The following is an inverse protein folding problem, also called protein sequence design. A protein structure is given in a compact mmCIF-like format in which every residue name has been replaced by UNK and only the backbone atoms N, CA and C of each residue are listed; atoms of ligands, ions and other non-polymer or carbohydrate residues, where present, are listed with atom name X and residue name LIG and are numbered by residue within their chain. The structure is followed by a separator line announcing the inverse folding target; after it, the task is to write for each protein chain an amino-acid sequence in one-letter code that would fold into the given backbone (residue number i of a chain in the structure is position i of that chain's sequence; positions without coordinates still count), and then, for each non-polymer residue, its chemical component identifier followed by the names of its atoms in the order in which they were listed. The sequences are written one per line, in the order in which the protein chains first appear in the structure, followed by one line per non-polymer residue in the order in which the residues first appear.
data_IF_981063617128
#
_entry.id   IF_981063617128
#
_cell.length_a   1.000
_cell.length_b   1.000
_cell.length_c   1.000
_cell.angle_alpha   90.00
_cell.angle_beta   90.00
_cell.angle_gamma   90.00
#
_symmetry.space_group_name_H-M   'P 1'
#
loop_
_entity.id
_entity.type
_entity.pdbx_description
1 polymer ?
#
# COMPACT_ATOMS: atom_id res chain seq x y z
N UNK A 1 3.31 -19.01 20.39
CA UNK A 1 2.44 -19.72 20.23
C UNK A 1 2.57 -19.60 19.00
N UNK A 2 2.40 -21.02 18.25
CA UNK A 2 2.25 -21.20 16.69
C UNK A 2 0.58 -21.47 16.17
N UNK A 3 -0.34 -20.60 16.33
CA UNK A 3 -1.96 -21.21 15.52
C UNK A 3 -2.22 -19.81 15.22
N UNK A 4 -3.15 -20.35 13.70
CA UNK A 4 -3.61 -18.90 13.26
C UNK A 4 -5.35 -18.50 13.98
N UNK A 5 -5.93 -19.33 15.17
CA UNK A 5 -6.34 -18.15 15.94
C UNK A 5 -6.26 -18.31 17.09
N UNK A 6 -6.50 -17.47 17.87
CA UNK A 6 -6.64 -17.01 19.11
C UNK A 6 -7.97 -16.97 20.31
N UNK A 7 -8.20 -18.32 20.00
CA UNK A 7 -9.66 -18.71 20.71
C UNK A 7 -9.79 -19.05 22.37
N UNK A 8 -10.47 -18.28 22.95
CA UNK A 8 -10.65 -18.09 24.42
C UNK A 8 -9.54 -17.18 24.98
N UNK A 9 -10.51 -16.87 26.36
CA UNK A 9 -10.16 -15.52 26.84
C UNK A 9 -7.98 -15.74 27.12
N UNK A 10 -7.18 -16.74 27.49
CA UNK A 10 -6.02 -17.03 27.76
C UNK A 10 -5.31 -16.48 26.28
N UNK A 11 -5.58 -17.05 25.47
CA UNK A 11 -4.77 -16.82 24.06
C UNK A 11 -4.83 -15.44 23.66
N UNK A 12 -6.14 -14.66 23.57
CA UNK A 12 -6.63 -13.25 23.27
C UNK A 12 -5.48 -12.66 23.92
N UNK A 13 -5.55 -12.91 26.10
CA UNK A 13 -4.90 -11.54 26.24
C UNK A 13 -2.95 -12.00 26.28
N UNK A 14 -2.91 -13.20 25.34
CA UNK A 14 -1.33 -13.40 24.89
C UNK A 14 -1.34 -12.36 23.64
N UNK A 15 -1.95 -12.53 22.65
CA UNK A 15 -2.02 -11.88 21.70
C UNK A 15 -1.96 -10.00 21.64
N UNK A 16 -2.96 -9.71 22.76
CA UNK A 16 -3.15 -8.55 22.90
C UNK A 16 -1.78 -8.07 23.92
N UNK A 17 -0.98 -8.88 24.61
CA UNK A 17 -0.06 -8.32 25.15
C UNK A 17 0.88 -7.96 24.17
N UNK A 18 1.17 -9.15 23.11
CA UNK A 18 2.18 -9.25 22.40
C UNK A 18 2.35 -7.72 21.34
N UNK A 19 1.31 -8.14 21.01
CA UNK A 19 0.53 -6.76 19.94
C UNK A 19 1.37 -5.59 20.41
N UNK A 20 0.48 -5.18 21.72
CA UNK A 20 1.23 -3.63 22.89
C UNK A 20 2.77 -3.62 22.55
N UNK A 21 3.39 -4.63 22.94
CA UNK A 21 4.54 -4.38 23.04
C UNK A 21 5.76 -4.51 21.55
N UNK A 22 4.82 -4.75 20.20
CA UNK A 22 5.34 -4.92 19.09
C UNK A 22 5.42 -3.16 18.62
N UNK A 23 3.71 -3.08 19.09
CA UNK A 23 2.78 -1.44 18.61
C UNK A 23 4.43 -0.48 18.77
N UNK A 24 4.17 -0.61 20.35
CA UNK A 24 5.13 0.43 21.10
C UNK A 24 6.94 0.41 20.79
N UNK A 25 7.35 -0.97 20.45
CA UNK A 25 8.46 -1.32 19.72
C UNK A 25 8.50 0.02 18.23
N UNK A 26 7.65 -0.16 17.19
CA UNK A 26 7.61 0.37 15.93
C UNK A 26 7.54 1.87 16.47
N UNK A 27 6.84 2.69 17.34
CA UNK A 27 6.79 3.67 17.72
C UNK A 27 7.92 3.91 18.22
N UNK A 28 8.80 3.64 19.13
CA UNK A 28 10.35 3.98 19.53
C UNK A 28 11.31 4.04 18.40
N UNK A 29 11.43 2.76 17.94
CA UNK A 29 12.17 2.72 16.52
C UNK A 29 11.47 3.30 15.31
N UNK A 30 10.62 3.16 14.85
CA UNK A 30 10.95 4.01 13.37
C UNK A 30 9.53 5.07 13.57
N UNK A 31 9.14 5.57 14.60
CA UNK A 31 8.28 6.45 14.83
C UNK A 31 6.85 5.99 14.07
N UNK A 32 6.32 5.21 13.82
CA UNK A 32 5.68 4.41 13.30
C UNK A 32 4.19 4.13 14.38
N UNK A 33 3.19 5.21 14.20
CA UNK A 33 1.97 4.80 14.97
C UNK A 33 1.14 3.42 14.33
N UNK A 34 1.12 2.29 14.58
CA UNK A 34 0.82 0.70 14.04
C UNK A 34 -0.91 0.62 15.20
N UNK A 35 -1.69 0.27 14.29
CA UNK A 35 -2.56 -0.02 14.28
C UNK A 35 -4.04 0.71 15.02
N UNK A 36 -3.35 1.52 14.96
CA UNK A 36 -4.98 2.56 16.07
C UNK A 36 -6.16 2.65 15.00
N UNK A 37 -7.15 3.17 15.39
CA UNK A 37 -7.98 3.59 14.95
C UNK A 37 -8.19 5.36 14.68
N UNK A 38 -8.48 5.58 13.23
CA UNK A 38 -8.33 7.15 12.96
C UNK A 38 -10.31 7.56 12.98
N UNK A 39 -10.56 8.83 13.90
CA UNK A 39 -11.62 8.92 13.68
C UNK A 39 -11.75 9.43 12.47
N UNK A 40 -13.58 8.73 12.07
CA UNK A 40 -13.75 9.11 10.59
C UNK A 40 -13.63 8.14 9.59
N UNK A 41 -13.08 7.05 9.75
CA UNK A 41 -12.76 5.86 9.43
C UNK A 41 -11.24 5.19 9.35
N UNK A 42 -11.01 3.90 8.85
CA UNK A 42 -9.97 3.59 8.16
C UNK A 42 -9.22 3.80 9.93
N UNK A 43 -7.85 2.79 9.76
CA UNK A 43 -6.65 3.31 10.90
C UNK A 43 -5.13 3.79 10.77
N UNK A 44 -4.52 3.54 11.02
CA UNK A 44 -3.10 4.35 11.00
C UNK A 44 -2.41 3.07 9.96
N UNK A 45 -2.70 2.00 9.52
CA UNK A 45 -1.74 1.49 8.86
C UNK A 45 -2.32 2.06 7.29
N UNK A 46 -1.56 2.95 6.97
CA UNK A 46 -1.93 3.47 5.42
C UNK A 46 -1.01 3.44 4.50
N UNK A 47 -0.85 3.85 3.44
CA UNK A 47 0.03 3.62 2.41
C UNK A 47 1.42 4.99 2.44
N UNK A 48 1.43 5.10 3.78
CA UNK A 48 2.47 6.02 4.17
C UNK A 48 3.12 5.07 5.19
N UNK A 49 2.84 5.23 5.62
CA UNK A 49 3.34 3.61 7.04
C UNK A 49 3.41 2.40 6.52
N UNK A 50 2.75 1.75 5.51
CA UNK A 50 3.51 0.43 4.83
C UNK A 50 4.73 1.03 3.95
N UNK A 51 4.59 2.11 3.57
CA UNK A 51 6.16 2.31 2.93
C UNK A 51 7.48 2.19 3.72
N UNK A 52 7.01 3.29 4.81
CA UNK A 52 8.17 3.00 5.78
C UNK A 52 8.23 1.59 6.22
N UNK A 53 7.24 0.66 6.52
CA UNK A 53 7.36 -0.61 6.94
C UNK A 53 8.24 -1.53 5.98
N UNK A 54 8.40 -1.06 4.51
CA UNK A 54 9.02 -2.21 4.05
C UNK A 54 10.51 -1.16 3.82
N UNK A 55 10.59 -0.72 3.97
CA UNK A 55 11.68 0.16 3.73
C UNK A 55 13.29 -0.13 4.55
N UNK A 56 12.84 -1.18 5.78
CA UNK A 56 13.67 -1.14 6.50
C UNK A 56 13.50 -3.01 7.25
N UNK A 57 13.83 -3.38 6.44
CA UNK A 57 13.50 -4.71 6.49
C UNK A 57 13.98 -5.34 7.90
N UNK A 58 15.07 -5.24 7.89
CA UNK A 58 16.12 -5.11 9.33
C UNK A 58 15.51 -4.95 10.47
N UNK A 59 15.27 -3.65 10.81
CA UNK A 59 14.45 -3.00 11.90
C UNK A 59 13.09 -4.03 12.10
N UNK A 60 12.30 -4.23 11.07
CA UNK A 60 11.00 -4.91 10.70
C UNK A 60 10.93 -5.96 11.55
N UNK A 61 12.28 -6.93 10.60
CA UNK A 61 12.32 -8.50 11.01
C UNK A 61 13.05 -8.42 12.75
N UNK A 62 13.32 -7.51 13.34
CA UNK A 62 13.93 -7.85 14.73
C UNK A 62 13.07 -6.85 15.69
N UNK A 63 11.40 -6.25 15.32
CA UNK A 63 10.79 -6.08 16.31
C UNK A 63 9.61 -6.69 16.09
N UNK A 64 9.70 -7.68 14.58
CA UNK A 64 8.40 -8.67 14.81
C UNK A 64 9.01 -10.13 14.78
N UNK A 65 9.98 -10.16 14.82
CA UNK A 65 10.55 -11.63 14.88
C UNK A 65 10.30 -12.66 13.53
N UNK A 66 10.25 -11.48 12.43
CA UNK A 66 10.23 -12.37 11.42
C UNK A 66 11.30 -12.72 10.48
N UNK A 67 10.97 -13.34 9.56
CA UNK A 67 12.15 -13.80 8.56
C UNK A 67 12.40 -12.39 7.83
N UNK A 68 13.99 -11.55 7.76
CA UNK A 68 14.01 -10.96 7.36
C UNK A 68 14.19 -10.88 5.96
N UNK A 69 14.43 -11.87 5.24
CA UNK A 69 14.06 -12.73 3.87
C UNK A 69 12.96 -12.12 2.94
N UNK A 70 12.08 -12.91 3.97
CA UNK A 70 11.11 -12.68 3.38
C UNK A 70 9.99 -11.08 3.34
N UNK A 71 10.02 -10.54 4.12
CA UNK A 71 10.19 -9.31 4.47
C UNK A 71 10.59 -8.51 3.37
N UNK A 72 11.69 -8.73 2.65
CA UNK A 72 12.50 -8.14 1.77
C UNK A 72 12.13 -8.61 0.64
N UNK A 73 11.71 -9.85 0.47
CA UNK A 73 10.51 -10.19 -1.13
C UNK A 73 9.27 -9.71 -1.16
N UNK A 74 8.61 -9.69 0.06
CA UNK A 74 7.35 -8.87 -0.20
C UNK A 74 7.44 -7.59 -0.72
N UNK A 75 8.54 -6.52 0.29
CA UNK A 75 9.40 -5.21 -0.40
C UNK A 75 9.09 -4.95 -2.18
N UNK A 76 9.97 -6.14 -2.77
CA UNK A 76 10.67 -6.18 -3.76
C UNK A 76 9.41 -6.28 -4.72
N UNK A 77 8.43 -7.96 -4.32
CA UNK A 77 6.99 -7.89 -5.28
C UNK A 77 5.98 -6.31 -5.41
N UNK A 78 5.56 -5.82 -3.90
CA UNK A 78 5.43 -4.76 -4.15
C UNK A 78 5.78 -3.90 -4.73
N UNK A 79 7.03 -3.64 -4.79
CA UNK A 79 7.44 -1.96 -5.66
C UNK A 79 7.53 -2.31 -7.16
N UNK A 80 7.76 -4.23 -7.36
CA UNK A 80 7.77 -4.21 -8.85
C UNK A 80 6.64 -3.97 -9.55
N UNK A 81 5.22 -4.38 -8.73
CA UNK A 81 3.82 -4.14 -9.28
C UNK A 81 3.13 -2.81 -9.23
N UNK A 82 3.89 -1.85 -8.00
CA UNK A 82 3.98 -0.48 -8.04
C UNK A 82 4.79 0.58 -8.74
N UNK A 83 5.38 -0.38 -9.59
CA UNK A 83 6.34 0.14 -10.82
C UNK A 83 5.14 0.03 -12.11
N UNK A 84 5.82 1.71 -12.79
CA UNK A 84 4.71 1.70 -13.84
C UNK A 84 5.16 1.26 -15.09
N UNK A 85 5.92 0.45 -14.56
CA UNK A 85 7.17 -0.66 -16.39
C UNK A 85 6.41 -1.73 -15.97
N UNK A 86 6.56 -2.14 -17.20
CA UNK A 86 6.34 -3.55 -17.88
C UNK A 86 7.21 -4.75 -17.11
N UNK A 87 6.96 -5.91 -16.93
CA UNK A 87 7.42 -6.71 -16.23
C UNK A 87 7.49 -7.97 -16.19
N UNK A 88 8.44 -8.41 -16.40
CA UNK A 88 9.17 -9.91 -16.77
C UNK A 88 7.92 -11.06 -16.03
N UNK A 89 7.42 -11.47 -16.61
CA UNK A 89 6.23 -12.02 -15.96
C UNK A 89 6.57 -13.63 -15.98
N UNK A 90 7.74 -14.26 -16.65
CA UNK A 90 8.00 -15.23 -16.17
C UNK A 90 9.51 -15.07 -14.91
N UNK A 91 10.21 -14.21 -14.74
CA UNK A 91 10.53 -14.15 -13.31
C UNK A 91 9.63 -14.06 -12.31
N UNK A 92 8.87 -12.52 -12.99
CA UNK A 92 8.08 -12.35 -11.43
C UNK A 92 7.04 -13.61 -11.13
N UNK A 93 7.01 -14.17 -11.81
CA UNK A 93 6.05 -15.60 -11.55
C UNK A 93 6.99 -16.85 -10.91
N UNK A 94 7.72 -16.80 -11.33
CA UNK A 94 8.94 -17.61 -10.55
C UNK A 94 9.50 -17.41 -8.67
N UNK A 95 9.76 -15.79 -8.78
CA UNK A 95 9.98 -14.76 -7.47
C UNK A 95 8.81 -15.05 -6.41
N UNK A 96 7.49 -14.96 -6.84
CA UNK A 96 6.08 -14.95 -6.41
C UNK A 96 6.15 -16.95 -5.82
N UNK A 97 6.25 -17.26 -6.68
CA UNK A 97 5.91 -18.74 -5.93
C UNK A 97 7.21 -19.43 -5.47
N UNK A 98 8.08 -19.24 -5.47
CA UNK A 98 8.89 -18.88 -4.33
C UNK A 98 8.97 -18.49 -3.27
N UNK A 99 8.42 -17.52 -2.98
CA UNK A 99 7.78 -16.48 -1.95
C UNK A 99 6.88 -17.32 -0.92
N UNK A 100 5.66 -18.08 -1.71
CA UNK A 100 4.86 -18.75 -1.57
C UNK A 100 4.78 -20.09 -0.79
N UNK A 101 6.27 -20.89 -1.25
CA UNK A 101 6.87 -22.25 -0.91
C UNK A 101 7.51 -21.63 0.59
N UNK A 102 8.15 -20.96 0.52
CA UNK A 102 8.77 -19.93 1.85
C UNK A 102 7.83 -19.42 2.93
N UNK A 103 6.61 -18.67 2.88
CA UNK A 103 5.81 -18.38 3.31
C UNK A 103 5.19 -19.72 4.59
N UNK A 104 4.84 -20.84 3.28
CA UNK A 104 4.65 -21.99 3.79
C UNK A 104 5.71 -22.51 4.60
N UNK A 105 6.35 -22.74 4.37
CA UNK A 105 7.97 -23.71 5.07
C UNK A 105 8.31 -22.75 7.05
N UNK A 106 8.07 -20.87 6.77
CA UNK A 106 8.02 -20.66 8.24
C UNK A 106 7.17 -20.43 8.72
N UNK A 107 5.99 -20.12 8.47
CA UNK A 107 5.01 -19.82 8.99
C UNK A 107 3.69 -20.64 8.35
N UNK A 108 3.47 -21.84 7.68
CA UNK A 108 2.56 -22.70 7.41
C UNK A 108 1.32 -22.84 8.58
N UNK A 109 1.81 -22.41 9.86
CA UNK A 109 0.18 -22.40 10.57
C UNK A 109 -0.65 -21.55 10.89
N UNK A 110 0.06 -20.73 9.82
CA UNK A 110 -0.82 -18.97 9.41
C UNK A 110 -1.84 -19.09 8.36
N UNK A 111 -2.57 -19.08 7.89
CA UNK A 111 -3.28 -19.01 6.92
C UNK A 111 -3.10 -17.75 6.13
N UNK A 112 -2.80 -17.68 4.81
CA UNK A 112 -2.15 -16.68 3.82
C UNK A 112 -3.57 -15.70 3.96
N UNK A 113 -3.47 -14.74 4.09
CA UNK A 113 -4.53 -13.87 3.61
C UNK A 113 -5.19 -13.89 2.33
N UNK A 114 -6.33 -13.38 1.98
CA UNK A 114 -6.94 -13.64 0.40
C UNK A 114 -5.76 -12.53 -0.45
N UNK A 115 -5.69 -11.38 0.28
CA UNK A 115 -4.40 -10.72 -0.65
C UNK A 115 -3.54 -10.91 -1.21
N UNK A 116 -2.91 -11.69 -0.07
CA UNK A 116 -1.54 -12.06 -0.40
C UNK A 116 -1.41 -13.87 -1.22
N UNK A 117 -2.53 -14.12 -0.88
CA UNK A 117 -2.88 -15.16 -2.08
C UNK A 117 -2.76 -14.54 -3.47
N UNK A 118 -3.82 -13.56 -3.80
CA UNK A 118 -3.84 -13.19 -4.85
C UNK A 118 -2.93 -12.93 -5.20
N UNK A 119 -1.81 -12.19 -4.44
CA UNK A 119 -0.45 -11.62 -4.47
C UNK A 119 0.20 -12.55 -5.02
N UNK A 120 0.48 -13.80 -4.44
CA UNK A 120 1.93 -14.88 -4.63
C UNK A 120 1.11 -15.56 -6.22
N UNK A 121 -0.07 -16.10 -6.00
CA UNK A 121 -0.63 -16.78 -6.72
C UNK A 121 -1.43 -16.28 -7.95
N UNK A 122 -1.63 -15.18 -8.12
CA UNK A 122 -2.67 -14.87 -9.42
C UNK A 122 -2.37 -13.73 -9.73
N UNK A 123 -1.14 -12.68 -9.38
CA UNK A 123 -0.79 -11.33 -9.59
C UNK A 123 0.19 -11.82 -11.12
N UNK A 124 0.79 -12.85 -11.45
CA UNK A 124 1.98 -12.71 -12.91
C UNK A 124 0.66 -13.25 -13.98
N UNK A 125 -0.71 -13.88 -13.63
CA UNK A 125 -2.02 -13.58 -14.62
C UNK A 125 -2.79 -12.46 -14.46
N UNK A 126 -2.86 -11.94 -13.91
CA UNK A 126 -3.43 -10.68 -13.57
C UNK A 126 -2.71 -9.59 -14.31
N UNK A 127 -1.43 -9.61 -13.97
CA UNK A 127 -0.22 -8.45 -15.39
C UNK A 127 -0.27 -9.01 -16.70
N UNK A 128 -0.76 -10.28 -16.65
CA UNK A 128 -0.88 -10.68 -18.03
C UNK A 128 -1.93 -10.35 -19.02
N UNK A 129 -2.82 -10.48 -18.32
CA UNK A 129 -4.22 -9.97 -18.33
C UNK A 129 -4.36 -8.56 -18.97
N UNK A 130 -3.95 -7.60 -18.30
CA UNK A 130 -3.97 -6.19 -18.33
C UNK A 130 -3.08 -5.36 -19.42
N UNK A 131 -3.72 -4.37 -20.23
CA UNK A 131 -2.37 -3.57 -21.25
C UNK A 131 -1.63 -2.59 -20.69
N UNK A 132 -2.17 -2.23 -20.05
CA UNK A 132 -0.99 -1.09 -18.89
C UNK A 132 -0.08 -2.01 -17.90
N UNK A 133 0.68 -1.57 -17.69
CA UNK A 133 1.78 -1.42 -16.19
C UNK A 133 1.02 -1.54 -15.58
N UNK A 134 1.15 -2.59 -14.30
CA UNK A 134 0.27 -2.30 -13.25
C UNK A 134 0.18 -1.23 -12.44
N UNK A 135 1.07 -0.57 -12.03
CA UNK A 135 1.22 0.61 -11.63
C UNK A 135 0.83 2.03 -11.60
N UNK A 136 0.33 1.98 -13.33
CA UNK A 136 -0.58 3.34 -14.12
C UNK A 136 -2.00 3.25 -13.69
N UNK A 137 -2.46 1.54 -13.12
CA UNK A 137 -3.93 1.08 -12.68
C UNK A 137 -4.30 1.43 -11.48
N UNK A 138 -3.35 2.38 -10.63
CA UNK A 138 -3.31 2.15 -9.22
C UNK A 138 -4.28 3.28 -8.95
N UNK A 139 -5.10 2.93 -7.74
CA UNK A 139 -6.59 3.45 -7.15
C UNK A 139 -5.68 4.77 -6.33
N UNK A 140 -4.81 4.72 -6.27
CA UNK A 140 -3.59 6.17 -5.33
C UNK A 140 -3.92 6.87 -6.44
N UNK A 141 -3.86 7.21 -7.49
CA UNK A 141 -4.34 8.68 -7.89
C UNK A 141 -5.73 9.27 -7.78
N UNK A 142 -6.70 8.33 -7.40
CA UNK A 142 -7.98 8.55 -7.15
C UNK A 142 -8.48 8.96 -6.09
N UNK A 143 -7.51 8.58 -5.42
CA UNK A 143 -7.88 8.58 -3.65
C UNK A 143 -7.06 10.40 -3.42
N UNK A 144 -5.54 10.61 -4.14
CA UNK A 144 -5.38 11.59 -4.25
C UNK A 144 -6.37 12.63 -4.70
N UNK A 145 -7.29 12.43 -6.08
CA UNK A 145 -8.16 13.62 -6.50
C UNK A 145 -9.02 13.67 -5.12
N UNK A 146 -9.52 12.62 -4.70
CA UNK A 146 -10.48 12.57 -3.50
C UNK A 146 -10.20 14.33 -2.82
N UNK A 147 -8.79 14.44 -2.49
CA UNK A 147 -8.20 15.55 -1.43
C UNK A 147 -8.90 16.54 -1.82
N UNK A 148 -8.42 16.53 -3.36
CA UNK A 148 -8.22 17.76 -4.07
C UNK A 148 -9.99 18.01 -3.91
N UNK A 149 -11.20 17.27 -4.34
CA UNK A 149 -12.44 17.52 -4.49
C UNK A 149 -12.61 18.06 -3.08
N UNK A 150 -12.01 17.99 -2.11
CA UNK A 150 -12.77 18.66 -0.87
C UNK A 150 -12.55 20.14 -0.47
N UNK A 151 -10.90 20.35 -1.33
CA UNK A 151 -10.67 21.53 -1.68
C UNK A 151 -11.32 22.42 -2.10
N UNK A 152 -11.73 21.77 -3.36
CA UNK A 152 -12.50 22.73 -4.52
C UNK A 152 -13.58 22.91 -3.71
N UNK A 153 -14.16 21.70 -3.36
CA UNK A 153 -15.55 22.39 -2.70
C UNK A 153 -15.70 23.16 -1.01
N UNK A 154 -14.14 23.27 -0.60
CA UNK A 154 -14.49 24.39 0.15
C UNK A 154 -13.98 25.55 0.02
N UNK A 155 -13.03 26.09 -0.70
CA UNK A 155 -12.30 26.69 -1.21
C UNK A 155 -13.20 27.63 -2.48
N UNK A 156 -13.44 27.16 -3.18
CA UNK A 156 -13.77 27.54 -4.86
C UNK A 156 -15.20 27.27 -5.78
N UNK A 157 -15.74 25.91 -4.40
CA UNK A 157 -17.24 26.10 -5.40
C UNK A 157 -18.07 27.39 -4.79
N UNK A 158 -19.29 27.65 -5.51
CA UNK A 158 -20.34 28.73 -4.75
C UNK A 158 -21.01 27.50 -3.75
N UNK A 159 -21.49 28.17 -2.59
CA UNK A 159 -21.97 27.28 -1.99
C UNK A 159 -23.51 28.07 -1.55
N UNK A 160 -24.68 28.65 -2.47
CA UNK A 160 -25.80 29.15 -2.99
C UNK A 160 -26.63 28.18 -2.74
N UNK A 161 -26.43 27.09 -3.44
CA UNK A 161 -27.14 25.95 -3.46
C UNK A 161 -26.21 24.64 -4.13
N UNK A 162 -26.74 23.48 -3.74
CA UNK A 162 -26.26 22.28 -3.68
C UNK A 162 -25.93 21.53 -5.00
N UNK A 163 -26.82 22.29 -6.40
CA UNK A 163 -27.07 22.26 -7.63
C UNK A 163 -25.25 22.88 -8.12
N UNK A 164 -25.38 24.47 -7.60
CA UNK A 164 -24.06 25.40 -8.04
C UNK A 164 -22.87 24.66 -7.58
N UNK A 165 -22.89 24.20 -6.11
CA UNK A 165 -21.64 23.82 -5.44
C UNK A 165 -21.56 22.49 -6.53
N UNK A 166 -22.34 21.75 -6.86
CA UNK A 166 -21.62 20.16 -7.57
C UNK A 166 -21.44 20.59 -8.79
N UNK A 167 -22.43 21.70 -9.53
CA UNK A 167 -21.95 22.46 -11.30
C UNK A 167 -20.15 23.03 -11.03
N UNK A 168 -19.64 23.71 -9.92
CA UNK A 168 -18.57 24.26 -9.83
C UNK A 168 -17.22 23.11 -9.49
N UNK A 169 -17.48 22.42 -8.66
CA UNK A 169 -16.90 20.92 -8.86
C UNK A 169 -16.26 20.26 -9.78
N UNK A 170 -17.36 20.07 -10.44
CA UNK A 170 -17.20 19.41 -12.14
C UNK A 170 -16.55 20.25 -12.46
N UNK A 171 -17.33 21.69 -12.72
CA UNK A 171 -16.06 22.23 -14.02
C UNK A 171 -14.66 22.57 -13.40
N UNK A 172 -14.28 22.98 -12.46
CA UNK A 172 -12.67 22.53 -11.83
C UNK A 172 -12.15 21.30 -11.68
N UNK A 173 -12.51 20.07 -12.00
CA UNK A 173 -12.45 18.70 -12.32
C UNK A 173 -11.84 18.61 -13.69
N UNK A 174 -12.90 19.25 -14.16
CA UNK A 174 -12.60 19.09 -16.01
C UNK A 174 -11.38 19.67 -16.29
N UNK A 175 -11.54 20.78 -15.77
CA UNK A 175 -10.25 22.14 -16.06
C UNK A 175 -9.24 21.46 -15.88
N UNK A 176 -9.10 20.77 -14.07
CA UNK A 176 -7.62 20.18 -13.88
C UNK A 176 -7.06 19.07 -14.66
N UNK A 177 -8.02 18.46 -14.91
CA UNK A 177 -8.17 17.23 -15.93
C UNK A 177 -7.88 17.43 -17.33
N UNK A 178 -8.08 18.75 -17.64
CA UNK A 178 -7.45 19.14 -19.24
C UNK A 178 -6.01 18.93 -19.51
N UNK A 179 -5.43 17.91 -20.36
CA UNK A 179 -4.48 17.63 -21.46
C UNK A 179 -3.63 18.68 -21.54
N UNK A 180 -4.63 19.73 -22.55
CA UNK A 180 -3.91 20.72 -22.75
C UNK A 180 -3.23 22.01 -22.03
N UNK A 181 -4.43 22.46 -20.66
CA UNK A 181 -3.89 22.96 -19.67
C UNK A 181 -2.93 22.32 -18.28
N UNK A 182 -2.40 21.05 -18.35
CA UNK A 182 -1.89 20.21 -17.77
C UNK A 182 -0.24 20.24 -18.27
N UNK A 183 -0.41 20.33 -19.84
CA UNK A 183 1.01 20.12 -20.30
C UNK A 183 1.71 21.69 -19.92
N UNK A 184 1.00 22.75 -20.52
CA UNK A 184 1.16 24.16 -19.83
C UNK A 184 1.33 24.67 -18.28
N UNK A 185 0.75 23.84 -17.72
CA UNK A 185 0.90 24.18 -16.09
C UNK A 185 2.06 24.30 -15.41
N UNK A 186 3.21 25.18 -14.59
CA UNK A 186 3.87 25.00 -14.31
C UNK A 186 4.22 23.62 -13.40
N UNK A 187 5.32 22.92 -13.29
CA UNK A 187 5.29 21.19 -12.15
C UNK A 187 6.38 21.24 -11.48
N UNK A 188 6.32 20.90 -10.39
CA UNK A 188 7.13 20.89 -9.40
C UNK A 188 8.08 19.81 -9.73
N UNK A 189 9.13 19.86 -10.33
CA UNK A 189 10.22 18.83 -10.12
C UNK A 189 10.45 18.25 -8.96
N UNK A 190 9.64 16.89 -8.62
CA UNK A 190 10.27 16.08 -7.79
C UNK A 190 11.52 15.38 -8.63
N UNK A 191 12.41 15.49 -7.67
CA UNK A 191 13.79 14.93 -8.31
C UNK A 191 13.10 13.15 -7.80
N UNK A 192 13.18 12.89 -9.15
CA UNK A 192 13.13 10.97 -9.48
C UNK A 192 14.46 10.67 -9.21
N UNK A 193 14.91 10.23 -7.93
CA UNK A 193 15.98 9.38 -8.19
C UNK A 193 16.17 8.01 -8.78
N UNK A 194 16.92 8.08 -10.07
CA UNK A 194 16.77 7.01 -11.11
C UNK A 194 17.47 5.74 -9.98
N UNK A 195 16.22 4.67 -10.11
CA UNK A 195 16.56 3.29 -9.69
C UNK A 195 15.94 2.33 -10.82
N UNK A 196 15.71 2.16 -11.74
CA UNK A 196 15.39 1.40 -12.54
C UNK A 196 16.31 0.79 -13.52
N UNK A 197 17.45 0.18 -13.34
CA UNK A 197 18.27 -0.51 -14.17
C UNK A 197 18.97 -1.67 -13.21
N UNK A 198 18.04 -2.69 -12.68
CA UNK A 198 18.48 -3.92 -11.97
C UNK A 198 17.32 -4.88 -12.05
N UNK A 199 16.65 -5.24 -12.39
CA UNK A 199 15.83 -6.47 -12.50
C UNK A 199 15.24 -6.72 -13.69
#
# INVERSE_FOLDING_TARGET
MKQWQARGTTLKNQVKEKKKIITDLFYEKMGLIMDQPKQGGGNTNDGKTARKFFESPEIVSEITGLDKELIERFSNILKTISSCHYINIDTFRKYCMETARRCIELYGWYNMSTSVHKLLIHSSDIIESVPLPMGQLSEDVLEASQKEYKNIRLMHSRKTSRVNTNTDILHWLCFNSDPLISQHRPVKKNICKDLIMLL
#
